data_IF_275985904928
#
_entry.id   IF_275985904928
#
_cell.length_a   1.000
_cell.length_b   1.000
_cell.length_c   1.000
_cell.angle_alpha   90.00
_cell.angle_beta   90.00
_cell.angle_gamma   90.00
#
_symmetry.space_group_name_H-M   'P 1'
#
loop_
_entity.id
_entity.type
_entity.pdbx_description
1 polymer ?
#
# COMPACT_ATOMS: atom_id res chain seq x y z
N UNK A 1 -91.93 -15.48 70.25
CA UNK A 1 -92.98 -14.22 69.64
C UNK A 1 -92.20 -13.21 69.40
N UNK A 2 -92.44 -12.52 68.61
CA UNK A 2 -93.36 -12.23 67.28
C UNK A 2 -92.21 -11.62 66.14
N UNK A 3 -92.44 -11.48 64.67
CA UNK A 3 -91.34 -11.15 64.28
C UNK A 3 -91.00 -10.11 63.05
N UNK A 4 -90.08 -9.61 62.18
CA UNK A 4 -90.17 -9.55 60.99
C UNK A 4 -90.20 -8.17 61.00
N UNK A 5 -88.78 -7.63 60.19
CA UNK A 5 -88.81 -6.40 59.12
C UNK A 5 -87.60 -6.47 58.22
N UNK A 6 -87.71 -6.54 57.25
CA UNK A 6 -86.71 -6.84 56.26
C UNK A 6 -86.92 -5.47 55.56
N UNK A 7 -85.18 -5.31 55.65
CA UNK A 7 -85.03 -3.67 54.57
C UNK A 7 -83.78 -3.84 54.45
N UNK A 8 -83.44 -3.86 52.74
CA UNK A 8 -82.11 -3.83 52.31
C UNK A 8 -82.04 -2.08 51.75
N UNK A 9 -81.09 -1.49 52.14
CA UNK A 9 -80.59 -0.47 51.72
C UNK A 9 -79.63 -0.92 50.63
N UNK A 10 -80.00 -0.08 49.43
CA UNK A 10 -78.86 -0.67 47.96
C UNK A 10 -77.81 0.15 48.58
N UNK A 11 -76.69 -0.34 48.77
CA UNK A 11 -74.86 0.70 48.89
C UNK A 11 -74.98 0.69 47.56
N UNK A 12 -75.12 2.02 47.15
CA UNK A 12 -73.77 2.70 46.29
C UNK A 12 -72.90 2.69 46.80
N UNK A 13 -71.82 2.09 45.35
CA UNK A 13 -70.48 1.99 45.92
C UNK A 13 -69.47 2.97 45.71
N UNK A 14 -69.34 3.90 46.12
CA UNK A 14 -68.78 5.05 45.77
C UNK A 14 -67.05 4.61 45.58
N UNK A 15 -66.79 4.51 44.18
CA UNK A 15 -64.99 4.33 43.80
C UNK A 15 -64.82 6.07 44.00
N UNK A 16 -63.97 5.72 44.91
CA UNK A 16 -63.21 7.39 45.01
C UNK A 16 -62.18 7.45 43.79
N UNK A 17 -62.10 8.44 43.25
CA UNK A 17 -60.97 8.10 41.77
C UNK A 17 -59.46 8.80 42.45
N UNK A 18 -58.41 7.34 42.70
CA UNK A 18 -57.24 7.37 43.13
C UNK A 18 -56.69 8.12 42.12
N UNK A 19 -56.45 9.05 43.01
CA UNK A 19 -55.85 10.72 42.18
C UNK A 19 -54.21 10.13 41.31
N UNK A 20 -54.45 10.12 39.42
CA UNK A 20 -53.18 9.89 39.22
C UNK A 20 -51.93 10.52 39.03
N UNK A 21 -52.15 12.34 39.70
CA UNK A 21 -51.56 13.18 39.96
C UNK A 21 -50.24 12.79 40.95
N UNK A 22 -50.54 12.04 41.94
CA UNK A 22 -49.56 11.63 42.71
C UNK A 22 -48.62 10.61 42.03
N UNK A 23 -48.86 9.46 41.14
CA UNK A 23 -47.94 8.76 40.79
C UNK A 23 -46.86 9.11 40.04
N UNK A 24 -47.77 10.12 39.20
CA UNK A 24 -46.49 10.63 37.65
C UNK A 24 -45.64 11.71 38.90
N UNK A 25 -45.84 12.66 40.22
CA UNK A 25 -44.89 13.07 40.93
C UNK A 25 -43.78 12.37 40.93
N UNK A 26 -44.16 11.04 42.24
CA UNK A 26 -43.16 9.83 42.51
C UNK A 26 -42.28 9.21 40.85
N UNK A 27 -43.34 9.09 40.25
CA UNK A 27 -42.58 8.53 39.46
C UNK A 27 -41.30 9.74 38.67
N UNK A 28 -40.76 10.78 38.88
CA UNK A 28 -40.33 11.90 38.20
C UNK A 28 -39.01 12.68 39.16
N UNK A 29 -39.74 12.29 40.42
CA UNK A 29 -38.91 11.90 41.60
C UNK A 29 -38.01 11.09 41.63
N UNK A 30 -38.19 9.59 41.22
CA UNK A 30 -37.17 8.52 41.00
C UNK A 30 -36.42 8.72 39.97
N UNK A 31 -36.60 9.25 38.82
CA UNK A 31 -35.82 9.39 37.77
C UNK A 31 -35.16 10.26 37.93
N UNK A 32 -35.53 11.20 38.47
CA UNK A 32 -34.76 12.26 39.21
C UNK A 32 -33.25 11.95 40.47
N UNK A 33 -33.75 10.62 41.30
CA UNK A 33 -32.53 10.62 42.13
C UNK A 33 -32.03 9.15 41.09
N UNK A 34 -32.78 8.42 40.22
CA UNK A 34 -31.40 7.80 39.38
C UNK A 34 -30.52 8.04 38.82
N UNK A 35 -30.70 9.63 37.91
CA UNK A 35 -30.52 10.32 37.20
C UNK A 35 -28.93 10.82 38.20
N UNK A 36 -29.40 11.57 39.51
CA UNK A 36 -28.41 12.17 40.33
C UNK A 36 -27.36 10.76 40.24
N UNK A 37 -27.87 9.93 40.77
CA UNK A 37 -27.22 8.90 41.59
C UNK A 37 -26.02 8.54 40.23
N UNK A 38 -26.44 8.44 39.08
CA UNK A 38 -25.87 7.80 37.55
C UNK A 38 -24.61 9.38 37.50
N UNK A 39 -25.16 10.43 37.77
CA UNK A 39 -24.13 11.84 37.60
C UNK A 39 -23.09 11.89 38.96
N UNK A 40 -23.80 11.57 40.31
CA UNK A 40 -22.49 11.35 40.96
C UNK A 40 -21.27 9.66 40.53
N UNK A 41 -21.86 8.68 40.41
CA UNK A 41 -21.45 7.51 40.01
C UNK A 41 -20.12 7.79 38.91
N UNK A 42 -20.50 9.07 37.61
CA UNK A 42 -19.79 9.03 36.43
C UNK A 42 -18.54 10.43 37.21
N UNK A 43 -19.09 10.81 38.41
CA UNK A 43 -18.14 12.24 39.03
C UNK A 43 -16.76 11.01 39.53
N UNK A 44 -17.44 9.97 40.30
CA UNK A 44 -16.91 9.10 41.16
C UNK A 44 -15.75 8.51 40.65
N UNK A 45 -16.01 7.59 38.63
CA UNK A 45 -15.12 6.96 38.50
C UNK A 45 -14.26 8.19 37.12
N UNK A 46 -14.71 9.43 36.99
CA UNK A 46 -13.75 10.37 36.64
C UNK A 46 -12.35 11.02 37.42
N UNK A 47 -13.43 10.82 38.80
CA UNK A 47 -12.33 11.34 39.80
C UNK A 47 -10.89 9.90 40.13
N UNK A 48 -11.42 8.72 40.12
CA UNK A 48 -10.81 7.71 39.87
C UNK A 48 -9.48 7.68 38.85
N UNK A 49 -10.13 7.82 37.63
CA UNK A 49 -9.25 7.92 36.68
C UNK A 49 -8.01 9.22 37.07
N UNK A 50 -8.97 10.49 37.23
CA UNK A 50 -7.66 11.54 37.71
C UNK A 50 -6.97 11.03 38.92
N UNK A 51 -7.34 10.36 39.30
CA UNK A 51 -6.29 10.26 40.94
C UNK A 51 -5.02 8.98 40.46
N UNK A 52 -5.75 7.99 39.53
CA UNK A 52 -4.28 7.10 39.05
C UNK A 52 -3.69 7.83 38.10
N UNK A 53 -3.89 8.32 36.81
CA UNK A 53 -3.17 9.22 35.96
C UNK A 53 -2.31 10.23 36.71
N UNK A 54 -2.28 10.73 38.14
CA UNK A 54 -1.23 11.53 38.64
C UNK A 54 -0.92 11.18 39.65
N UNK A 55 -0.80 9.92 40.00
CA UNK A 55 -0.47 8.84 41.05
C UNK A 55 0.14 7.55 40.54
N UNK A 56 0.21 7.80 39.31
CA UNK A 56 0.57 6.40 38.38
C UNK A 56 2.24 7.15 37.76
N UNK A 57 3.02 6.30 38.14
CA UNK A 57 4.65 6.34 37.70
C UNK A 57 4.67 5.86 35.91
N UNK A 58 3.85 4.60 36.11
CA UNK A 58 3.95 4.59 34.49
C UNK A 58 2.99 4.91 33.82
N UNK A 59 2.14 5.52 33.81
CA UNK A 59 1.43 6.64 33.05
C UNK A 59 2.02 7.96 32.84
N UNK A 60 2.88 8.33 34.21
CA UNK A 60 4.09 9.67 34.17
C UNK A 60 5.26 9.44 32.49
N UNK A 61 5.62 8.11 32.86
CA UNK A 61 6.81 7.69 32.21
C UNK A 61 6.34 7.54 30.39
N UNK A 62 4.76 7.34 30.62
CA UNK A 62 3.95 6.94 29.23
C UNK A 62 3.72 8.44 28.69
N UNK A 63 3.83 9.08 29.17
CA UNK A 63 3.57 10.47 28.58
C UNK A 63 4.29 11.06 28.36
N UNK A 64 5.81 11.11 29.04
CA UNK A 64 7.09 11.40 28.42
C UNK A 64 7.29 11.03 26.95
N UNK A 65 7.29 9.67 27.20
CA UNK A 65 7.77 8.64 25.94
C UNK A 65 6.44 9.23 24.62
N UNK A 66 5.08 9.15 25.14
CA UNK A 66 4.63 10.10 24.03
C UNK A 66 4.95 11.31 23.86
N UNK A 67 5.45 12.34 24.31
CA UNK A 67 5.61 14.06 24.16
C UNK A 67 7.29 13.30 23.05
N UNK A 68 7.86 12.54 23.43
CA UNK A 68 9.36 12.75 23.00
C UNK A 68 9.21 11.64 21.21
N UNK A 69 8.25 10.95 21.33
CA UNK A 69 7.87 10.22 19.84
C UNK A 69 6.98 11.07 19.29
N UNK A 70 6.09 12.19 19.92
CA UNK A 70 4.72 12.86 19.23
C UNK A 70 5.26 13.29 17.91
N UNK A 71 6.46 13.71 17.42
CA UNK A 71 6.90 14.34 16.17
C UNK A 71 7.23 13.31 14.94
N UNK A 72 8.24 12.58 15.72
CA UNK A 72 8.77 11.00 14.88
C UNK A 72 7.30 10.96 14.36
N UNK A 73 6.46 10.10 14.67
CA UNK A 73 5.38 9.39 14.69
C UNK A 73 4.02 10.11 14.50
N UNK A 74 4.50 11.70 14.09
CA UNK A 74 3.53 12.48 13.21
C UNK A 74 3.08 11.59 11.83
N UNK A 75 1.81 11.85 11.26
CA UNK A 75 0.73 11.49 10.65
C UNK A 75 1.14 11.99 9.01
N UNK A 76 1.79 11.91 8.07
CA UNK A 76 1.96 12.54 7.03
C UNK A 76 0.73 12.09 6.37
N UNK A 77 0.72 14.20 5.50
CA UNK A 77 -0.46 13.27 4.27
C UNK A 77 -0.41 12.77 3.46
N UNK A 78 -1.30 11.89 2.12
CA UNK A 78 -1.44 11.30 1.28
C UNK A 78 -0.02 11.56 0.39
N UNK A 79 0.54 10.45 -0.13
CA UNK A 79 1.27 11.17 -1.11
C UNK A 79 0.69 11.26 -2.56
N UNK A 80 0.43 12.37 -2.86
CA UNK A 80 -0.43 12.73 -4.22
C UNK A 80 0.15 12.36 -5.40
N UNK A 81 0.22 11.86 -6.48
CA UNK A 81 0.81 11.35 -7.65
C UNK A 81 -0.01 11.42 -8.91
N UNK A 82 -0.49 12.66 -9.42
CA UNK A 82 -1.12 12.20 -10.95
C UNK A 82 -0.46 12.48 -11.84
N UNK A 83 -0.69 12.08 -13.15
CA UNK A 83 -0.19 11.70 -13.86
C UNK A 83 -1.03 10.78 -15.15
N UNK A 84 -1.24 11.89 -16.73
CA UNK A 84 -2.28 11.74 -17.65
C UNK A 84 -1.28 11.43 -19.19
N UNK A 85 -0.90 10.77 -19.81
CA UNK A 85 -0.92 10.26 -21.08
C UNK A 85 -2.15 10.18 -22.08
N UNK A 86 -1.69 11.49 -22.83
CA UNK A 86 -2.64 11.60 -24.13
C UNK A 86 -2.16 10.43 -24.99
N UNK A 87 -2.86 10.12 -25.75
CA UNK A 87 -2.67 9.35 -27.11
C UNK A 87 -3.47 10.04 -28.05
N UNK A 88 -2.54 9.78 -29.54
CA UNK A 88 -3.19 10.52 -30.88
C UNK A 88 -3.91 9.19 -31.11
N UNK A 89 -4.49 8.39 -31.09
CA UNK A 89 -5.02 7.23 -32.03
C UNK A 89 -5.77 6.36 -31.46
N UNK A 90 -7.07 5.77 -31.63
CA UNK A 90 -7.42 4.86 -30.25
C UNK A 90 -7.06 3.30 -30.14
N UNK A 91 -5.99 3.20 -31.44
CA UNK A 91 -5.35 2.02 -31.59
C UNK A 91 -4.08 1.80 -30.81
N UNK A 92 -3.42 2.98 -30.54
CA UNK A 92 -2.44 2.84 -29.49
C UNK A 92 -3.01 2.84 -28.35
N UNK A 93 -3.94 3.93 -27.97
CA UNK A 93 -4.44 3.64 -26.42
C UNK A 93 -5.41 2.29 -26.04
N UNK A 94 -5.62 1.62 -27.08
CA UNK A 94 -6.41 0.27 -27.16
C UNK A 94 -5.15 -0.68 -26.31
N UNK A 95 -4.36 -0.76 -27.08
CA UNK A 95 -3.26 -1.40 -26.76
C UNK A 95 -1.80 -1.17 -26.02
N UNK A 96 -2.37 -0.21 -25.47
CA UNK A 96 -1.25 0.66 -24.13
C UNK A 96 -1.15 -0.08 -22.90
N UNK A 97 0.49 -0.92 -22.79
CA UNK A 97 0.05 -1.50 -21.30
C UNK A 97 0.57 -0.30 -20.43
N UNK A 98 -0.31 0.07 -19.34
CA UNK A 98 -0.30 1.31 -18.87
C UNK A 98 0.59 0.99 -17.56
N UNK A 99 0.74 -0.18 -17.35
CA UNK A 99 1.70 -0.66 -15.98
C UNK A 99 3.60 -0.37 -16.83
N UNK A 100 3.44 -0.69 -17.86
CA UNK A 100 4.81 -0.04 -18.87
C UNK A 100 5.12 1.11 -18.64
N UNK A 101 3.87 1.72 -18.85
CA UNK A 101 4.14 3.25 -19.11
C UNK A 101 4.80 4.32 -17.77
N UNK A 102 3.70 3.33 -17.13
CA UNK A 102 3.36 4.37 -15.84
C UNK A 102 5.41 4.03 -14.86
N UNK A 103 5.64 2.69 -15.35
CA UNK A 103 6.46 2.42 -15.24
C UNK A 103 8.29 3.23 -15.51
N UNK A 104 7.66 3.58 -16.53
CA UNK A 104 8.73 4.74 -17.65
C UNK A 104 8.26 5.90 -16.84
N UNK A 105 7.14 6.52 -16.45
CA UNK A 105 7.25 7.83 -15.82
C UNK A 105 7.47 7.76 -14.41
N UNK A 106 7.63 6.65 -13.88
CA UNK A 106 7.76 6.66 -12.28
C UNK A 106 9.57 6.75 -12.05
N UNK A 107 10.03 6.56 -12.98
CA UNK A 107 11.93 6.68 -13.45
C UNK A 107 12.10 7.63 -13.66
N UNK A 108 11.24 8.82 -14.63
CA UNK A 108 11.13 10.51 -14.51
C UNK A 108 11.64 10.84 -13.51
N UNK A 109 11.14 10.71 -12.05
CA UNK A 109 11.17 11.13 -10.91
C UNK A 109 11.20 10.55 -9.87
N UNK A 110 11.84 9.61 -9.50
CA UNK A 110 12.79 8.15 -9.25
C UNK A 110 13.41 9.05 -7.99
N UNK A 111 14.13 9.99 -7.55
CA UNK A 111 15.05 10.50 -6.89
C UNK A 111 13.75 11.14 -5.69
N UNK A 112 12.62 12.10 -6.40
CA UNK A 112 11.91 12.90 -5.57
C UNK A 112 10.46 11.59 -5.27
N UNK A 113 10.13 11.00 -5.83
CA UNK A 113 9.27 10.01 -5.57
C UNK A 113 9.78 8.65 -4.10
N UNK A 114 11.29 8.36 -4.29
CA UNK A 114 12.02 7.78 -3.16
C UNK A 114 12.12 8.72 -2.15
N UNK A 115 12.75 10.15 -2.05
CA UNK A 115 12.94 10.71 -1.20
C UNK A 115 11.66 10.80 -0.46
N UNK A 116 10.29 10.85 -0.83
CA UNK A 116 9.03 10.93 -0.05
C UNK A 116 8.34 9.75 -0.09
N UNK A 117 8.36 8.39 -0.48
CA UNK A 117 8.92 7.30 0.35
C UNK A 117 9.26 6.81 1.34
N UNK A 118 11.31 7.06 1.59
CA UNK A 118 11.20 7.13 2.92
C UNK A 118 10.94 7.92 3.57
N UNK A 119 10.40 9.00 3.83
CA UNK A 119 9.96 10.26 4.69
C UNK A 119 8.99 9.27 5.20
N UNK A 120 8.13 8.69 4.41
CA UNK A 120 6.80 8.27 4.75
C UNK A 120 7.16 6.43 5.79
N UNK A 121 8.37 5.94 5.54
CA UNK A 121 8.65 4.81 6.01
C UNK A 121 9.28 5.48 7.98
N UNK A 122 9.93 6.52 7.56
CA UNK A 122 10.78 7.08 8.74
C UNK A 122 9.36 6.74 10.15
N UNK A 123 8.18 7.20 9.56
CA UNK A 123 7.44 7.38 11.17
C UNK A 123 7.33 5.53 11.72
N UNK A 124 6.99 4.54 10.23
CA UNK A 124 6.43 3.27 10.70
C UNK A 124 8.27 2.97 11.53
N UNK A 125 8.84 2.67 11.11
CA UNK A 125 10.34 2.36 11.81
C UNK A 125 10.29 2.63 13.24
N UNK A 126 10.14 4.28 13.90
CA UNK A 126 10.24 4.53 14.62
C UNK A 126 8.81 4.48 15.79
N UNK A 127 7.52 3.76 14.97
CA UNK A 127 7.01 3.14 15.77
C UNK A 127 7.58 2.25 16.69
N UNK A 128 7.96 0.80 16.20
CA UNK A 128 8.95 -0.03 16.16
C UNK A 128 9.40 0.16 17.21
N UNK A 129 10.09 1.04 17.63
CA UNK A 129 10.74 1.44 19.03
C UNK A 129 9.95 1.90 19.80
N UNK A 130 9.29 2.78 19.82
CA UNK A 130 8.23 3.19 20.56
C UNK A 130 7.23 2.02 21.24
N UNK A 131 6.90 1.73 20.37
CA UNK A 131 6.31 -0.07 20.62
C UNK A 131 6.60 -1.37 21.64
N UNK A 132 8.09 -1.37 21.54
CA UNK A 132 8.93 -2.07 22.63
C UNK A 132 8.74 -1.18 23.72
N UNK A 133 9.21 -0.17 23.82
CA UNK A 133 9.54 0.77 25.01
C UNK A 133 7.76 0.63 25.80
N UNK A 134 6.86 1.06 24.83
CA UNK A 134 5.89 0.82 25.10
C UNK A 134 5.46 -0.58 26.00
N UNK A 135 5.59 -1.25 25.32
CA UNK A 135 5.61 -2.87 25.85
C UNK A 135 6.13 -3.07 27.17
N UNK A 136 7.31 -2.89 26.81
CA UNK A 136 8.26 -2.73 28.62
C UNK A 136 7.49 -1.91 29.54
N UNK A 137 7.44 -0.81 29.35
CA UNK A 137 6.53 -0.30 30.81
C UNK A 137 5.27 -0.86 30.98
N UNK A 138 4.30 -1.30 29.98
CA UNK A 138 3.35 -2.35 30.05
C UNK A 138 3.88 -3.60 30.86
N UNK A 139 5.12 -4.01 30.70
CA UNK A 139 5.36 -5.34 31.55
C UNK A 139 5.91 -5.27 33.08
N UNK A 140 7.02 -4.19 33.17
CA UNK A 140 7.48 -4.04 34.32
C UNK A 140 7.04 -2.78 35.10
N UNK A 141 5.88 -1.80 34.62
CA UNK A 141 5.58 -0.64 35.10
C UNK A 141 4.49 -0.47 36.06
N UNK A 142 3.17 -1.44 35.24
CA UNK A 142 2.45 -1.46 35.18
C UNK A 142 1.94 -2.00 36.58
N UNK A 143 1.32 -1.48 37.67
CA UNK A 143 0.84 -2.18 39.20
C UNK A 143 2.09 -2.22 39.85
N UNK A 144 2.97 -1.31 39.66
CA UNK A 144 3.90 -0.92 40.65
C UNK A 144 3.70 0.32 41.98
N UNK A 145 2.68 0.93 41.06
CA UNK A 145 1.80 2.55 42.17
C UNK A 145 0.88 1.89 42.73
N UNK A 146 0.25 2.93 43.43
CA UNK A 146 -0.93 2.71 44.63
C UNK A 146 -1.21 3.76 44.74
N UNK A 147 -2.48 4.05 45.34
CA UNK A 147 -3.31 4.82 45.78
C UNK A 147 -4.28 4.67 47.19
N UNK A 148 -3.66 5.73 48.20
CA UNK A 148 -4.36 4.94 49.54
C UNK A 148 -6.39 5.36 49.66
N UNK A 149 -7.33 5.75 48.45
CA UNK A 149 -8.87 5.72 48.72
C UNK A 149 -9.13 4.44 47.11
N UNK A 150 -8.03 3.57 46.55
CA UNK A 150 -8.18 2.76 45.68
C UNK A 150 -8.48 1.84 45.69
N UNK A 151 -8.61 0.62 45.51
CA UNK A 151 -8.20 -0.63 45.66
C UNK A 151 -7.12 -1.34 45.01
N UNK A 152 -6.05 -1.82 45.14
CA UNK A 152 -4.97 -2.62 44.09
C UNK A 152 -5.35 -2.85 42.96
N UNK A 153 -6.24 -3.89 42.56
CA UNK A 153 -6.63 -4.40 41.90
C UNK A 153 -7.21 -3.28 40.85
N UNK A 154 -8.39 -2.31 41.36
CA UNK A 154 -8.68 -1.38 40.52
C UNK A 154 -8.17 -0.53 39.87
N UNK A 155 -6.93 -0.19 40.95
CA UNK A 155 -5.91 0.78 40.46
C UNK A 155 -5.39 -0.20 38.76
N UNK A 156 -4.55 -1.14 39.06
CA UNK A 156 -3.43 -1.84 38.15
C UNK A 156 -4.98 -2.01 36.88
N UNK A 157 -6.41 -1.78 36.97
CA UNK A 157 -7.10 -1.84 36.20
C UNK A 157 -7.54 -0.81 35.28
N UNK A 158 -7.70 0.39 36.40
CA UNK A 158 -7.58 1.58 35.78
C UNK A 158 -6.19 2.51 35.43
N UNK A 159 -5.33 2.01 35.21
CA UNK A 159 -3.76 2.43 35.04
C UNK A 159 -3.52 1.73 33.32
N UNK A 160 -3.59 0.17 33.14
CA UNK A 160 -3.58 -0.60 32.26
C UNK A 160 -4.67 0.41 31.28
N UNK A 161 -5.76 0.46 31.52
CA UNK A 161 -6.72 1.13 30.49
C UNK A 161 -6.36 2.38 29.84
N UNK A 162 -5.70 3.58 30.80
CA UNK A 162 -5.07 4.70 30.71
C UNK A 162 -3.81 4.70 29.79
N UNK A 163 -3.24 3.13 29.92
CA UNK A 163 -1.80 3.50 28.92
C UNK A 163 -2.21 3.12 27.82
N UNK A 164 -3.29 1.77 27.55
CA UNK A 164 -3.47 1.70 26.21
C UNK A 164 -4.62 2.51 25.54
N UNK A 165 -5.32 4.18 26.43
CA UNK A 165 -5.69 4.65 25.47
C UNK A 165 -4.94 5.66 25.41
N UNK A 166 -4.15 5.88 25.71
CA UNK A 166 -3.09 7.06 25.77
C UNK A 166 -2.00 6.03 24.37
N UNK A 167 -1.79 5.16 24.44
CA UNK A 167 -0.96 4.79 23.14
C UNK A 167 -0.95 5.32 22.02
N UNK A 168 -0.15 5.66 21.27
CA UNK A 168 0.46 6.54 20.10
C UNK A 168 -0.30 5.55 18.99
N UNK A 169 -1.27 5.78 18.09
CA UNK A 169 -1.51 5.40 17.09
C UNK A 169 -0.37 4.97 15.73
N UNK A 170 -0.90 3.87 15.31
CA UNK A 170 0.21 2.91 14.55
C UNK A 170 0.08 3.79 13.30
N UNK A 171 1.27 4.69 12.74
CA UNK A 171 1.35 5.69 11.88
C UNK A 171 1.12 4.72 10.26
N UNK A 172 0.49 5.18 9.25
CA UNK A 172 -0.03 4.65 8.05
C UNK A 172 0.78 5.49 6.71
N UNK A 173 1.27 4.75 6.16
CA UNK A 173 1.81 5.66 4.40
C UNK A 173 0.93 5.76 3.81
N UNK A 174 0.55 6.19 3.40
CA UNK A 174 -0.90 6.58 2.52
C UNK A 174 -0.24 7.31 1.09
N UNK A 175 -1.32 6.91 0.11
CA UNK A 175 -0.23 7.59 -1.11
C UNK A 175 -1.69 7.17 -2.44
N UNK A 176 -1.98 8.51 -2.79
CA UNK A 176 -3.26 8.59 -3.90
C UNK A 176 -2.46 8.92 -5.23
N UNK A 177 -2.42 7.61 -5.97
CA UNK A 177 -1.26 7.65 -7.02
C UNK A 177 -2.66 7.35 -8.10
N UNK A 178 -2.76 8.09 -9.12
CA UNK A 178 -3.31 7.48 -10.50
C UNK A 178 -2.12 8.04 -11.58
N UNK A 179 -2.54 7.12 -12.43
CA UNK A 179 -1.75 7.30 -13.87
C UNK A 179 -3.44 7.05 -14.50
N UNK A 180 -3.54 8.30 -15.54
CA UNK A 180 -4.07 8.23 -16.74
C UNK A 180 -4.16 8.54 -18.05
N UNK A 181 -4.36 7.09 -18.45
CA UNK A 181 -4.36 7.03 -20.09
C UNK A 181 -5.72 7.80 -20.44
N UNK A 182 -5.41 8.45 -21.67
CA UNK A 182 -6.62 9.18 -22.46
C UNK A 182 -6.59 9.21 -23.70
N UNK A 183 -7.51 9.64 -24.69
CA UNK A 183 -7.74 9.83 -25.65
C UNK A 183 -9.19 10.28 -26.28
N UNK A 184 -9.31 11.54 -26.89
CA UNK A 184 -9.81 12.31 -27.57
C UNK A 184 -9.72 11.81 -28.72
N UNK A 185 -11.00 11.45 -29.65
CA UNK A 185 -10.74 11.62 -31.33
C UNK A 185 -11.11 12.83 -31.72
N UNK A 186 -10.40 12.99 -33.31
CA UNK A 186 -9.56 13.84 -33.39
C UNK A 186 -10.93 15.42 -33.46
N UNK A 187 -12.01 14.83 -33.62
CA UNK A 187 -13.00 16.15 -33.94
C UNK A 187 -13.52 15.82 -32.49
N UNK A 188 -13.31 15.57 -31.49
CA UNK A 188 -13.40 15.48 -30.30
C UNK A 188 -15.35 14.88 -29.77
N UNK A 189 -16.17 14.18 -30.84
CA UNK A 189 -17.08 13.85 -30.28
C UNK A 189 -16.57 12.44 -29.57
N UNK A 190 -16.04 11.66 -29.17
CA UNK A 190 -15.40 10.64 -28.47
C UNK A 190 -14.50 10.79 -27.63
N UNK A 191 -14.52 10.42 -26.08
CA UNK A 191 -13.66 10.65 -24.98
C UNK A 191 -13.45 9.47 -24.40
N UNK A 192 -12.15 8.40 -23.91
CA UNK A 192 -11.50 7.82 -23.30
C UNK A 192 -11.09 7.87 -22.39
N UNK A 193 -10.95 7.01 -21.39
CA UNK A 193 -9.67 7.33 -20.04
C UNK A 193 -9.33 5.72 -19.23
N UNK A 194 -8.60 4.96 -19.37
CA UNK A 194 -8.52 4.62 -18.29
C UNK A 194 -7.52 5.21 -16.81
N UNK A 195 -7.77 4.50 -16.18
CA UNK A 195 -7.24 4.80 -14.75
C UNK A 195 -6.53 3.88 -13.81
N UNK A 196 -5.30 3.75 -13.36
CA UNK A 196 -4.56 2.95 -13.08
C UNK A 196 -4.15 3.42 -11.51
N UNK A 197 -4.99 3.50 -10.32
CA UNK A 197 -4.97 3.38 -9.15
C UNK A 197 -3.37 2.88 -8.14
N UNK A 198 -2.99 3.33 -7.70
CA UNK A 198 -1.94 2.97 -6.81
C UNK A 198 -2.34 3.34 -5.26
N UNK A 199 -1.93 1.86 -4.46
CA UNK A 199 -1.82 1.87 -2.84
C UNK A 199 -0.08 2.60 -3.04
N UNK A 200 0.25 2.87 -1.48
CA UNK A 200 1.25 3.51 -1.53
C UNK A 200 2.45 2.10 -1.42
N UNK A 201 1.95 0.95 -0.79
CA UNK A 201 3.23 -0.52 -1.32
C UNK A 201 3.08 -0.79 -3.07
N UNK A 202 1.94 -0.30 -3.75
CA UNK A 202 1.99 -0.94 -4.95
C UNK A 202 2.77 0.27 -5.77
N UNK A 203 2.60 1.76 -5.63
CA UNK A 203 3.99 2.35 -5.68
C UNK A 203 4.93 1.85 -5.57
N UNK A 204 5.57 1.48 -4.31
CA UNK A 204 6.52 1.37 -3.97
C UNK A 204 7.45 0.16 -4.90
N UNK A 205 6.26 -1.18 -4.78
CA UNK A 205 6.67 -2.11 -5.94
C UNK A 205 6.67 -2.01 -7.24
N UNK A 206 6.14 -1.26 -7.68
CA UNK A 206 6.11 -0.38 -9.24
C UNK A 206 7.22 -0.05 -9.59
N UNK A 207 7.91 1.25 -8.82
CA UNK A 207 8.98 1.56 -8.52
C UNK A 207 10.35 0.38 -8.21
N UNK A 208 10.06 -0.55 -8.23
CA UNK A 208 11.25 -1.48 -7.94
C UNK A 208 11.54 -2.31 -8.64
N UNK A 209 10.20 -2.50 -9.23
CA UNK A 209 10.24 -3.20 -10.67
C UNK A 209 10.16 -2.43 -11.94
N UNK A 210 9.92 -1.51 -11.93
CA UNK A 210 11.17 -0.31 -12.96
C UNK A 210 12.39 -0.21 -13.00
N UNK A 211 12.83 0.08 -11.63
CA UNK A 211 14.36 -0.46 -11.24
C UNK A 211 15.21 -1.25 -11.75
N UNK A 212 14.14 -2.89 -11.50
CA UNK A 212 14.59 -3.67 -12.08
C UNK A 212 14.91 -3.86 -13.26
N UNK A 213 13.59 -3.62 -13.86
CA UNK A 213 13.68 -3.44 -15.77
C UNK A 213 14.93 -2.82 -16.31
N UNK A 214 15.16 -1.43 -15.78
CA UNK A 214 15.58 -0.75 -16.14
C UNK A 214 17.64 -1.03 -16.21
N UNK A 215 17.50 -1.89 -14.93
CA UNK A 215 18.82 -2.80 -14.41
C UNK A 215 19.46 -3.80 -15.23
N UNK A 216 18.03 -4.82 -15.10
CA UNK A 216 18.34 -5.53 -16.89
C UNK A 216 18.99 -5.15 -18.20
N UNK A 217 17.92 -4.28 -18.77
CA UNK A 217 18.35 -3.43 -20.01
C UNK A 217 20.11 -3.27 -19.51
N UNK A 218 20.44 -2.78 -18.76
CA UNK A 218 22.48 -2.61 -18.60
C UNK A 218 22.78 -4.01 -18.65
N UNK A 219 22.15 -5.23 -18.92
CA UNK A 219 23.21 -6.38 -18.59
C UNK A 219 23.76 -6.91 -20.23
N UNK A 220 24.69 -7.37 -19.92
CA UNK A 220 25.67 -8.08 -21.15
C UNK A 220 24.53 -9.21 -21.71
N UNK A 221 23.71 -9.75 -20.86
CA UNK A 221 22.88 -10.46 -21.91
C UNK A 221 21.36 -10.14 -22.45
N UNK A 222 20.97 -8.61 -21.85
CA UNK A 222 19.28 -7.91 -22.57
C UNK A 222 20.76 -7.36 -23.81
N UNK A 223 21.60 -6.93 -23.95
CA UNK A 223 22.42 -6.52 -24.63
C UNK A 223 22.42 -7.23 -25.91
N UNK A 224 23.01 -8.37 -25.66
CA UNK A 224 23.33 -9.39 -26.71
C UNK A 224 21.71 -10.21 -26.99
N UNK A 225 20.66 -9.95 -26.47
CA UNK A 225 19.11 -10.41 -27.04
C UNK A 225 19.20 -9.33 -27.54
N UNK A 226 18.79 -7.99 -27.42
CA UNK A 226 18.94 -7.13 -28.26
C UNK A 226 19.31 -7.21 -29.36
N UNK A 227 20.42 -7.00 -29.54
CA UNK A 227 21.32 -7.05 -30.66
C UNK A 227 21.30 -7.96 -32.06
N UNK A 228 20.92 -9.67 -31.10
CA UNK A 228 19.90 -10.79 -32.31
C UNK A 228 18.76 -10.98 -32.42
N UNK A 229 17.95 -9.36 -31.82
CA UNK A 229 16.63 -9.60 -32.21
C UNK A 229 16.73 -8.28 -33.38
N UNK A 230 17.70 -7.81 -33.69
CA UNK A 230 17.62 -6.40 -34.56
C UNK A 230 17.84 -7.04 -35.53
N UNK A 231 18.49 -8.30 -35.76
CA UNK A 231 18.33 -9.14 -37.15
C UNK A 231 16.88 -9.44 -37.72
N UNK A 232 16.71 -8.84 -38.55
CA UNK A 232 14.95 -8.53 -39.66
C UNK A 232 15.53 -9.59 -40.80
N UNK A 233 13.59 -10.34 -40.89
CA UNK A 233 13.63 -11.21 -42.38
C UNK A 233 14.48 -10.22 -43.70
N UNK A 234 14.36 -8.95 -43.61
CA UNK A 234 14.56 -8.12 -44.52
C UNK A 234 16.31 -8.21 -44.72
N UNK A 235 16.84 -8.02 -43.21
CA UNK A 235 18.29 -8.19 -43.34
C UNK A 235 18.94 -9.15 -43.76
N UNK A 236 18.16 -10.45 -43.30
CA UNK A 236 19.01 -11.49 -43.61
C UNK A 236 19.13 -11.88 -44.80
N UNK A 237 17.84 -11.41 -45.84
CA UNK A 237 17.67 -11.60 -47.12
C UNK A 237 19.06 -11.03 -47.89
N UNK A 238 18.75 -9.65 -47.14
CA UNK A 238 19.73 -8.99 -48.14
C UNK A 238 21.32 -9.14 -47.92
N UNK A 239 21.80 -9.77 -46.94
CA UNK A 239 23.06 -10.45 -46.34
C UNK A 239 23.73 -11.62 -47.24
N UNK A 240 22.63 -12.21 -47.79
CA UNK A 240 22.19 -13.69 -48.68
C UNK A 240 22.45 -13.08 -49.72
N UNK A 241 21.80 -12.33 -50.61
CA UNK A 241 21.90 -11.89 -51.79
C UNK A 241 23.05 -11.18 -52.03
N UNK A 242 23.71 -10.49 -50.97
CA UNK A 242 25.32 -9.25 -50.89
C UNK A 242 26.17 -10.61 -51.30
N UNK A 243 26.46 -11.98 -50.32
CA UNK A 243 27.39 -12.57 -50.37
C UNK A 243 27.19 -14.01 -51.72
N UNK A 244 26.16 -14.06 -52.51
CA UNK A 244 25.91 -14.68 -53.73
C UNK A 244 25.49 -15.86 -53.16
N UNK A 245 24.35 -16.15 -52.05
CA UNK A 245 24.07 -16.84 -51.47
C UNK A 245 24.95 -18.38 -51.23
N UNK A 246 26.26 -18.00 -50.90
CA UNK A 246 27.51 -19.02 -50.65
C UNK A 246 28.10 -18.51 -49.28
N UNK A 247 28.34 -19.73 -48.64
CA UNK A 247 29.57 -19.45 -47.44
C UNK A 247 31.04 -18.46 -47.92
N UNK A 248 30.88 -17.59 -46.76
CA UNK A 248 31.68 -16.94 -46.89
C UNK A 248 33.53 -16.76 -46.87
N UNK A 249 33.36 -18.36 -45.87
CA UNK A 249 34.57 -19.52 -45.91
C UNK A 249 34.98 -20.17 -46.57
N UNK A 250 34.28 -21.32 -46.98
CA UNK A 250 34.42 -22.09 -47.48
C UNK A 250 33.44 -22.04 -49.33
N UNK A 251 32.86 -21.45 -49.62
CA UNK A 251 32.42 -21.10 -50.63
C UNK A 251 31.11 -21.84 -51.16
N UNK A 252 30.92 -22.98 -50.28
CA UNK A 252 29.80 -23.75 -50.74
C UNK A 252 28.54 -23.22 -50.81
N UNK A 253 27.46 -23.29 -51.31
CA UNK A 253 25.98 -23.07 -51.74
C UNK A 253 24.97 -23.96 -51.26
N UNK A 254 23.57 -23.60 -51.10
CA UNK A 254 22.51 -24.40 -50.67
C UNK A 254 22.62 -25.82 -52.21
N UNK A 255 22.60 -25.43 -53.27
CA UNK A 255 22.66 -26.24 -54.18
C UNK A 255 23.37 -27.34 -54.23
N UNK A 256 25.16 -27.59 -53.17
CA UNK A 256 25.76 -28.37 -52.75
C UNK A 256 25.22 -29.16 -51.61
N UNK A 257 23.82 -28.81 -50.83
CA UNK A 257 22.99 -29.24 -50.18
C UNK A 257 23.78 -28.72 -48.63
N UNK A 258 24.04 -27.34 -48.88
CA UNK A 258 24.57 -26.93 -47.22
C UNK A 258 23.61 -25.79 -46.91
N UNK A 259 23.19 -25.71 -45.47
CA UNK A 259 22.33 -24.93 -44.83
C UNK A 259 23.04 -23.89 -44.48
N UNK A 260 22.36 -22.42 -44.99
CA UNK A 260 23.70 -21.50 -44.84
C UNK A 260 22.39 -20.61 -43.90
N UNK A 261 23.63 -19.71 -42.96
CA UNK A 261 23.34 -19.59 -41.71
C UNK A 261 23.60 -17.79 -41.88
N UNK A 262 23.27 -16.56 -41.39
CA UNK A 262 23.88 -15.66 -41.12
C UNK A 262 24.21 -15.58 -39.86
N UNK A 263 25.51 -14.96 -39.91
CA UNK A 263 26.49 -15.33 -38.68
C UNK A 263 27.16 -14.05 -38.89
N UNK A 264 27.24 -13.19 -37.22
CA UNK A 264 28.20 -12.35 -37.19
C UNK A 264 29.80 -12.39 -37.01
N UNK A 265 30.60 -11.42 -38.18
CA UNK A 265 32.18 -11.56 -37.99
C UNK A 265 32.55 -11.35 -36.74
N UNK A 266 32.14 -10.18 -36.20
CA UNK A 266 32.82 -10.51 -34.43
C UNK A 266 31.35 -10.84 -33.88
N UNK A 267 31.51 -11.80 -32.69
CA UNK A 267 30.39 -12.24 -32.16
C UNK A 267 29.97 -11.37 -31.67
N UNK A 268 28.44 -11.15 -31.15
CA UNK A 268 27.64 -10.83 -30.17
C UNK A 268 27.87 -11.04 -28.46
N UNK A 269 28.55 -12.00 -28.47
CA UNK A 269 29.11 -12.65 -27.10
C UNK A 269 30.29 -11.53 -26.75
N UNK A 270 30.82 -11.06 -27.69
CA UNK A 270 32.12 -9.97 -27.75
C UNK A 270 31.89 -8.79 -28.00
N UNK A 271 30.63 -8.20 -28.07
CA UNK A 271 30.26 -7.10 -28.28
C UNK A 271 29.99 -6.49 -29.89
N UNK A 272 30.47 -7.36 -30.43
CA UNK A 272 29.89 -7.18 -32.34
C UNK A 272 27.90 -7.14 -32.33
N UNK A 273 27.81 -5.43 -33.33
CA UNK A 273 26.64 -5.53 -33.77
C UNK A 273 26.10 -6.02 -34.65
N UNK A 274 24.66 -5.70 -34.55
CA UNK A 274 23.96 -6.53 -35.89
C UNK A 274 23.50 -5.58 -36.91
N UNK A 275 24.47 -5.16 -37.43
CA UNK A 275 24.75 -3.99 -38.72
C UNK A 275 25.51 -5.17 -39.99
N UNK A 276 25.32 -4.35 -41.07
CA UNK A 276 25.25 -5.34 -42.80
C UNK A 276 26.93 -5.68 -42.86
N UNK A 277 27.81 -4.90 -42.20
CA UNK A 277 29.09 -4.56 -42.52
C UNK A 277 30.13 -5.69 -41.70
N UNK A 278 29.26 -6.47 -40.44
CA UNK A 278 29.62 -7.33 -39.16
C UNK A 278 28.93 -8.29 -39.87
N UNK A 279 28.03 -8.58 -40.50
CA UNK A 279 27.39 -10.36 -40.95
C UNK A 279 27.62 -10.77 -42.31
N UNK A 280 28.03 -12.20 -42.02
CA UNK A 280 28.15 -12.70 -43.27
C UNK A 280 27.64 -13.94 -43.39
N UNK A 281 27.54 -14.60 -44.67
CA UNK A 281 26.98 -15.72 -44.82
C UNK A 281 27.46 -17.45 -44.54
N UNK A 282 27.48 -17.92 -43.42
CA UNK A 282 28.08 -19.59 -43.42
C UNK A 282 27.10 -20.46 -43.52
N UNK A 283 28.04 -21.37 -44.04
CA UNK A 283 27.16 -23.01 -44.16
C UNK A 283 27.79 -23.84 -42.50
N UNK A 284 26.19 -24.56 -42.28
CA UNK A 284 26.21 -25.46 -41.12
C UNK A 284 28.03 -25.53 -40.20
N UNK A 285 28.52 -25.99 -41.08
CA UNK A 285 29.98 -26.00 -40.67
C UNK A 285 30.54 -25.68 -40.25
N UNK A 286 31.02 -24.30 -41.63
CA UNK A 286 31.94 -23.64 -41.25
C UNK A 286 30.89 -22.82 -39.71
N UNK A 287 30.18 -22.45 -39.57
CA UNK A 287 29.47 -21.29 -38.31
C UNK A 287 29.63 -22.14 -37.36
N UNK A 288 29.48 -23.56 -37.25
CA UNK A 288 29.78 -24.77 -36.18
C UNK A 288 31.40 -24.62 -35.62
N UNK A 289 32.05 -24.53 -36.56
CA UNK A 289 33.31 -24.35 -36.42
C UNK A 289 33.67 -22.78 -35.92
N UNK A 290 33.50 -22.11 -36.56
CA UNK A 290 33.60 -20.60 -36.11
C UNK A 290 33.40 -20.48 -34.62
N UNK A 291 31.74 -21.19 -34.16
CA UNK A 291 31.56 -20.81 -33.05
C UNK A 291 31.32 -19.08 -32.42
N UNK A 292 31.93 -18.81 -31.31
CA UNK A 292 32.01 -17.49 -30.62
C UNK A 292 33.53 -16.78 -30.70
N UNK A 293 33.99 -17.03 -32.13
CA UNK A 293 35.77 -16.73 -32.20
C UNK A 293 35.30 -15.98 -33.33
N UNK A 294 36.02 -14.61 -33.41
CA UNK A 294 36.81 -13.76 -34.78
C UNK A 294 37.68 -14.65 -35.58
N UNK A 295 37.49 -15.20 -36.22
CA UNK A 295 38.39 -16.03 -37.46
C UNK A 295 39.38 -14.44 -38.29
N UNK A 296 40.62 -14.59 -38.36
CA UNK A 296 41.32 -14.14 -39.16
C UNK A 296 41.08 -13.68 -40.80
N UNK A 297 40.97 -12.78 -41.05
CA UNK A 297 40.48 -12.61 -42.82
C UNK A 297 41.47 -12.44 -43.71
#
# INVERSE_FOLDING_TARGET
>A
MVPSGNYLPSLFIYSAPVSAAGGRSIVLLLLAVVACAGVIWIAFLLWEGSAVARSSDAVGRLLALNEQSKERLRALPPLTIRRTQEFGTKRSYDSADLLALLRQVLLEDEKAIEQEINRRLIPLQSYAVYDREFVALMSFSVGRSSHRRIRPDRFVHIERKIAERRRLPVPVAQADVSFIARYTSPRGRNSYARRLPLSFDQLRYQLNEARRARAELGTVAAARKRERGLMTASMRLSILVRDGSRCQICGISAEHGATLHIDHIHPVSLGGRTEPSNLQTLCDSCNLAKGARVLPR
#
